data_IF_018171859087
#
_entry.id   IF_018171859087
#
_cell.length_a   1.000
_cell.length_b   1.000
_cell.length_c   1.000
_cell.angle_alpha   90.00
_cell.angle_beta   90.00
_cell.angle_gamma   90.00
#
_symmetry.space_group_name_H-M   'P 1'
#
loop_
_entity.id
_entity.type
_entity.pdbx_description
1 polymer ?
#
# COMPACT_ATOMS: atom_id res chain seq x y z
N UNK A 1 19.30 -3.27 -15.45
CA UNK A 1 18.09 -3.51 -16.13
C UNK A 1 18.36 -4.82 -17.02
N UNK A 2 17.47 -6.04 -17.16
CA UNK A 2 17.96 -6.91 -17.91
C UNK A 2 17.83 -6.44 -19.41
N UNK A 3 18.47 -6.16 -20.30
CA UNK A 3 18.24 -6.18 -21.81
C UNK A 3 17.07 -6.61 -22.52
N UNK A 4 16.49 -5.62 -22.77
CA UNK A 4 15.08 -6.25 -23.28
C UNK A 4 14.75 -7.45 -24.38
N UNK A 5 15.54 -7.76 -25.08
CA UNK A 5 16.05 -8.39 -25.84
C UNK A 5 16.97 -9.91 -26.11
N UNK A 6 17.25 -9.74 -24.44
CA UNK A 6 18.59 -10.57 -24.31
C UNK A 6 18.46 -11.57 -23.12
N UNK A 7 18.81 -12.71 -22.64
CA UNK A 7 18.51 -13.66 -21.82
C UNK A 7 20.11 -13.89 -21.20
N UNK A 8 20.47 -13.79 -19.67
CA UNK A 8 20.97 -13.91 -19.09
C UNK A 8 21.21 -15.09 -18.06
N UNK A 9 22.61 -15.49 -18.21
CA UNK A 9 22.48 -16.84 -16.87
C UNK A 9 23.04 -16.31 -15.56
N UNK A 10 22.43 -15.92 -14.47
CA UNK A 10 23.72 -15.05 -13.02
C UNK A 10 24.39 -16.11 -12.71
N UNK A 11 25.12 -15.70 -11.70
CA UNK A 11 26.41 -16.31 -11.22
C UNK A 11 26.18 -17.71 -10.68
N UNK A 12 24.72 -17.91 -9.70
CA UNK A 12 24.06 -18.64 -9.46
C UNK A 12 23.30 -19.65 -10.16
N UNK A 13 23.60 -19.54 -11.32
CA UNK A 13 23.19 -20.57 -12.80
C UNK A 13 21.53 -20.33 -13.14
N UNK A 14 21.13 -19.20 -12.45
CA UNK A 14 19.48 -18.51 -12.74
C UNK A 14 19.32 -18.00 -14.39
N UNK A 15 18.10 -18.67 -15.34
CA UNK A 15 18.58 -18.20 -16.55
C UNK A 15 17.20 -17.12 -15.77
N UNK A 16 17.71 -15.96 -16.35
CA UNK A 16 16.83 -14.48 -16.58
C UNK A 16 16.39 -14.54 -18.14
N UNK A 17 15.24 -14.02 -18.41
CA UNK A 17 14.22 -14.33 -19.59
C UNK A 17 14.67 -12.65 -20.26
N UNK A 18 15.03 -12.18 -21.16
CA UNK A 18 14.59 -11.01 -21.82
C UNK A 18 13.31 -11.15 -22.60
N UNK A 19 12.96 -10.00 -22.90
CA UNK A 19 12.14 -9.51 -23.69
C UNK A 19 10.79 -8.36 -23.28
N UNK A 20 10.01 -8.20 -24.25
CA UNK A 20 8.75 -7.26 -23.50
C UNK A 20 8.57 -7.14 -22.67
N UNK A 21 8.23 -8.27 -21.33
CA UNK A 21 7.67 -8.23 -20.04
C UNK A 21 8.81 -7.41 -18.93
N UNK A 22 9.76 -7.30 -19.19
CA UNK A 22 10.90 -6.38 -18.64
C UNK A 22 10.64 -4.86 -18.33
N UNK A 23 10.02 -4.94 -19.96
CA UNK A 23 9.83 -3.27 -20.49
C UNK A 23 8.51 -2.94 -19.61
N UNK A 24 7.47 -4.03 -19.85
CA UNK A 24 6.00 -3.76 -19.39
C UNK A 24 5.86 -3.44 -17.35
N UNK A 25 6.87 -4.65 -17.12
CA UNK A 25 7.22 -3.98 -15.46
C UNK A 25 8.04 -2.88 -15.12
N UNK A 26 9.08 -2.32 -15.89
CA UNK A 26 9.69 -1.43 -15.95
C UNK A 26 8.48 -0.24 -16.17
N UNK A 27 7.81 0.08 -17.02
CA UNK A 27 7.04 1.05 -16.86
C UNK A 27 5.67 0.98 -15.96
N UNK A 28 5.47 -0.17 -15.77
CA UNK A 28 4.57 -0.43 -14.20
C UNK A 28 5.28 0.07 -12.98
N UNK A 29 6.27 0.02 -12.85
CA UNK A 29 7.09 0.03 -11.74
C UNK A 29 7.32 1.85 -11.63
N UNK A 30 7.52 2.50 -12.54
CA UNK A 30 7.36 4.15 -13.01
C UNK A 30 6.09 4.19 -12.59
N UNK A 31 5.18 4.22 -12.91
CA UNK A 31 3.68 4.24 -12.60
C UNK A 31 3.02 4.00 -11.57
N UNK A 32 3.78 2.75 -10.90
CA UNK A 32 3.54 2.76 -8.79
C UNK A 32 3.97 3.70 -8.22
N UNK A 33 5.22 4.34 -8.86
CA UNK A 33 6.00 5.41 -7.99
C UNK A 33 4.80 6.75 -8.29
N UNK A 34 4.42 6.88 -9.27
CA UNK A 34 3.81 7.98 -9.17
C UNK A 34 1.98 7.71 -8.48
N UNK A 35 1.42 6.88 -7.99
CA UNK A 35 0.34 6.44 -7.97
C UNK A 35 0.85 6.78 -6.14
N UNK A 36 1.79 6.57 -5.44
CA UNK A 36 2.43 7.15 -4.00
C UNK A 36 1.84 8.18 -3.69
N UNK A 37 1.01 8.51 -2.96
CA UNK A 37 0.36 10.17 -2.73
C UNK A 37 0.29 10.36 -1.34
N UNK A 38 -0.08 11.62 -0.55
CA UNK A 38 -0.29 11.70 0.82
C UNK A 38 0.98 11.77 1.26
N UNK A 39 2.39 12.02 0.79
CA UNK A 39 3.65 12.09 1.50
C UNK A 39 3.48 12.63 3.29
N UNK A 40 2.73 13.65 3.47
CA UNK A 40 2.49 14.52 4.19
C UNK A 40 1.72 13.73 5.58
N UNK A 41 0.98 13.13 4.63
CA UNK A 41 0.12 12.37 5.60
C UNK A 41 0.87 10.91 6.56
N UNK A 42 1.73 11.23 6.80
CA UNK A 42 2.55 10.20 7.64
C UNK A 42 2.29 10.26 8.99
N UNK A 43 1.79 9.59 9.91
CA UNK A 43 1.42 9.53 10.97
C UNK A 43 1.84 8.25 12.39
N UNK A 44 2.31 8.91 13.54
CA UNK A 44 2.35 7.81 14.45
C UNK A 44 0.82 7.30 15.09
N UNK A 45 0.63 5.88 15.15
CA UNK A 45 -0.23 5.97 16.61
C UNK A 45 0.41 6.19 17.61
N UNK A 46 -0.86 7.06 18.44
CA UNK A 46 -0.84 7.15 19.72
C UNK A 46 -0.53 6.00 20.97
N UNK A 47 -1.00 4.50 20.58
CA UNK A 47 -1.12 3.95 21.64
C UNK A 47 -0.22 3.19 21.27
N UNK A 48 0.43 2.47 20.00
CA UNK A 48 0.92 1.42 19.55
C UNK A 48 2.18 1.86 18.99
N UNK A 49 2.36 3.28 18.65
CA UNK A 49 3.54 3.88 18.08
C UNK A 49 3.69 3.11 16.33
N UNK A 50 2.62 2.63 16.22
CA UNK A 50 2.80 2.36 14.63
C UNK A 50 3.00 3.27 13.47
N UNK A 51 3.34 3.19 12.89
CA UNK A 51 3.61 4.74 11.55
C UNK A 51 2.52 4.03 10.66
N UNK A 52 1.95 4.92 10.81
CA UNK A 52 0.36 5.05 9.55
C UNK A 52 0.45 5.73 8.28
N UNK A 53 0.10 5.50 7.43
CA UNK A 53 -0.09 5.92 5.93
C UNK A 53 -1.15 6.20 5.56
N UNK A 54 -2.40 6.42 5.75
CA UNK A 54 -3.73 6.79 5.39
C UNK A 54 -4.25 6.85 4.22
N UNK A 55 -3.54 7.30 3.39
CA UNK A 55 -3.62 7.56 1.97
C UNK A 55 -3.01 6.43 1.27
N UNK A 56 -2.38 5.60 1.58
CA UNK A 56 -1.81 4.15 0.86
C UNK A 56 -2.87 2.94 1.43
N UNK A 57 -4.11 3.26 0.16
CA UNK A 57 -5.06 2.37 0.50
C UNK A 57 -4.99 0.85 -0.36
N UNK A 58 -5.88 0.35 -0.41
CA UNK A 58 -5.70 -0.87 -1.29
C UNK A 58 -5.55 -0.41 -3.12
N UNK A 59 -5.83 0.52 -3.47
CA UNK A 59 -5.64 1.24 -5.05
C UNK A 59 -3.95 1.12 -5.14
N UNK A 60 -3.31 1.36 -4.22
CA UNK A 60 -1.92 1.85 -4.33
C UNK A 60 -1.97 -0.04 -4.05
N UNK A 61 -1.70 -0.21 -2.95
CA UNK A 61 -1.53 -2.16 -2.51
C UNK A 61 -1.53 -2.67 -3.30
N UNK A 62 -2.83 -2.52 -4.47
CA UNK A 62 -2.78 -3.92 -4.87
C UNK A 62 -2.23 -4.03 -6.09
N UNK A 63 -1.72 -2.61 -7.02
CA UNK A 63 -1.12 -2.16 -8.07
C UNK A 63 0.37 -2.62 -7.90
N UNK A 64 0.78 -2.36 -6.17
CA UNK A 64 1.99 -2.54 -5.83
C UNK A 64 2.14 -3.78 -5.92
N UNK A 65 1.37 -4.72 -5.68
CA UNK A 65 1.82 -6.08 -5.09
C UNK A 65 1.64 -7.16 -6.43
N UNK A 66 0.73 -6.76 -7.86
CA UNK A 66 1.08 -6.81 -8.86
C UNK A 66 2.33 -6.51 -9.42
N UNK A 67 2.82 -5.47 -9.59
CA UNK A 67 3.71 -5.01 -10.17
C UNK A 67 5.24 -6.06 -9.30
N UNK A 68 5.19 -5.77 -8.10
CA UNK A 68 5.88 -6.79 -7.21
C UNK A 68 6.41 -7.95 -7.09
N UNK A 69 5.26 -8.61 -7.60
CA UNK A 69 4.73 -9.75 -7.64
C UNK A 69 5.91 -10.34 -9.16
N UNK A 70 5.32 -9.62 -10.12
CA UNK A 70 5.60 -9.85 -11.87
C UNK A 70 7.45 -9.48 -11.34
N UNK A 71 7.71 -8.76 -10.83
CA UNK A 71 9.42 -8.92 -10.70
C UNK A 71 9.67 -9.94 -10.03
N UNK A 72 9.31 -10.28 -8.94
CA UNK A 72 9.81 -11.61 -8.02
C UNK A 72 9.65 -12.40 -9.20
N UNK A 73 8.63 -12.74 -9.74
CA UNK A 73 8.26 -13.71 -10.77
C UNK A 73 9.56 -13.83 -11.48
N UNK A 74 9.58 -13.30 -12.36
CA UNK A 74 10.97 -12.71 -13.72
C UNK A 74 12.21 -12.65 -13.25
N UNK A 75 12.52 -12.36 -11.76
CA UNK A 75 13.80 -12.41 -11.49
C UNK A 75 14.27 -13.48 -10.30
N UNK A 76 13.26 -13.72 -9.92
CA UNK A 76 13.32 -15.24 -8.39
C UNK A 76 12.78 -16.32 -8.70
N UNK A 77 13.30 -17.05 -9.91
CA UNK A 77 12.48 -18.16 -10.34
C UNK A 77 12.08 -19.16 -9.53
N UNK A 78 12.91 -19.46 -8.44
CA UNK A 78 12.82 -20.73 -7.58
C UNK A 78 12.26 -19.98 -6.21
N UNK A 79 11.72 -18.66 -6.03
CA UNK A 79 11.33 -18.04 -4.44
C UNK A 79 10.09 -16.93 -4.98
N UNK A 80 9.87 -16.91 -6.17
CA UNK A 80 8.41 -16.10 -6.38
C UNK A 80 7.41 -16.58 -5.94
N UNK A 81 6.99 -17.08 -5.82
CA UNK A 81 5.70 -17.68 -4.59
C UNK A 81 5.88 -17.85 -3.17
N UNK A 82 6.83 -18.05 -2.25
CA UNK A 82 7.61 -17.32 -0.77
C UNK A 82 7.34 -15.89 -1.15
N UNK A 83 7.94 -15.19 -2.45
CA UNK A 83 8.36 -13.84 -2.20
C UNK A 83 6.41 -13.69 -2.30
N UNK A 84 5.50 -13.78 -3.67
CA UNK A 84 4.66 -13.49 -3.40
C UNK A 84 3.36 -13.55 -2.01
N UNK A 85 3.48 -14.76 -1.52
CA UNK A 85 2.65 -15.06 -0.33
C UNK A 85 3.35 -14.65 0.97
N UNK A 86 4.60 -14.87 1.49
CA UNK A 86 5.03 -13.84 2.50
C UNK A 86 5.38 -12.47 2.56
N UNK A 87 6.09 -12.15 1.51
CA UNK A 87 6.26 -10.59 1.86
C UNK A 87 5.20 -9.27 0.73
N UNK A 88 4.35 -10.29 0.29
CA UNK A 88 2.88 -9.64 -0.33
C UNK A 88 1.70 -9.58 0.45
N UNK A 89 1.50 -10.77 -0.40
CA UNK A 89 -0.01 -11.14 0.52
C UNK A 89 -0.30 -11.21 2.08
N UNK A 90 0.44 -11.70 2.45
CA UNK A 90 0.47 -11.42 4.29
C UNK A 90 0.32 -10.16 4.99
N UNK A 91 1.00 -9.26 4.58
CA UNK A 91 1.34 -7.64 4.86
C UNK A 91 0.11 -7.05 4.12
N UNK A 92 -0.93 -7.27 3.31
CA UNK A 92 -1.74 -6.64 2.16
C UNK A 92 -2.89 -7.29 3.18
N UNK A 93 -2.88 -8.74 3.35
CA UNK A 93 -4.42 -9.42 4.41
C UNK A 93 -4.52 -8.39 5.41
N UNK A 94 -3.42 -8.16 6.04
CA UNK A 94 -3.40 -7.57 7.65
C UNK A 94 -3.79 -6.24 7.20
N UNK A 95 -3.23 -5.64 6.08
CA UNK A 95 -3.37 -4.08 6.17
C UNK A 95 -4.63 -3.70 5.48
N UNK A 96 -5.32 -4.85 4.69
CA UNK A 96 -6.85 -4.22 4.37
C UNK A 96 -8.18 -5.09 5.37
N UNK A 97 -7.27 -5.82 6.21
CA UNK A 97 -8.08 -6.34 7.30
C UNK A 97 -8.37 -5.36 8.53
N UNK A 98 -7.63 -6.18 9.15
CA UNK A 98 -7.21 -5.44 10.57
C UNK A 98 -5.92 -4.38 10.93
N UNK A 99 -5.24 -4.29 9.71
CA UNK A 99 -3.93 -3.15 10.26
C UNK A 99 -4.14 -1.50 9.10
N UNK A 100 -5.40 -1.04 9.42
CA UNK A 100 -5.82 -0.16 7.93
C UNK A 100 -4.24 0.87 7.98
N UNK A 101 -4.08 1.52 7.37
CA UNK A 101 -2.77 2.41 7.01
C UNK A 101 -1.65 2.24 7.49
N UNK A 102 -1.34 0.78 7.90
CA UNK A 102 -0.48 0.40 8.43
C UNK A 102 0.44 -0.80 7.41
N UNK A 103 0.30 -0.91 6.19
CA UNK A 103 -0.03 -1.91 5.46
C UNK A 103 2.05 -1.72 5.08
N UNK A 104 2.88 -0.46 4.87
CA UNK A 104 3.98 -0.14 4.42
C UNK A 104 4.66 -0.78 5.72
N UNK A 105 4.58 -0.62 7.26
CA UNK A 105 5.26 -1.21 8.10
C UNK A 105 5.01 -2.53 8.54
N UNK A 106 4.25 -3.41 7.61
CA UNK A 106 3.89 -4.79 7.81
C UNK A 106 4.59 -5.22 6.85
N UNK A 107 5.18 -4.63 5.81
CA UNK A 107 5.69 -4.64 4.59
C UNK A 107 7.03 -5.11 4.95
N UNK A 108 7.40 -3.80 5.49
CA UNK A 108 9.30 -3.88 6.29
C UNK A 108 9.53 -5.03 6.92
N UNK A 109 8.28 -5.24 7.83
CA UNK A 109 8.62 -6.48 8.83
C UNK A 109 8.35 -7.65 7.99
N UNK A 110 7.90 -8.25 7.24
CA UNK A 110 8.09 -8.90 6.46
C UNK A 110 8.92 -9.44 5.68
N UNK A 111 9.24 -8.20 5.15
CA UNK A 111 10.69 -7.91 4.27
C UNK A 111 11.89 -8.61 5.07
N UNK A 112 11.86 -7.89 6.10
CA UNK A 112 13.47 -7.70 7.07
C UNK A 112 13.14 -9.61 7.56
N UNK A 113 12.03 -10.03 8.00
CA UNK A 113 11.97 -11.29 8.18
C UNK A 113 12.59 -12.44 7.34
N UNK A 114 11.85 -11.91 5.72
CA UNK A 114 12.45 -13.06 4.87
C UNK A 114 13.73 -12.72 4.71
N UNK A 115 13.83 -11.21 4.45
CA UNK A 115 15.59 -11.62 4.42
C UNK A 115 16.62 -12.16 5.63
N UNK A 116 16.13 -11.92 6.18
CA UNK A 116 17.19 -12.98 7.80
C UNK A 116 16.95 -14.14 7.21
N UNK A 117 16.20 -15.00 6.88
CA UNK A 117 15.60 -16.43 6.64
C UNK A 117 16.09 -16.91 5.67
N UNK A 118 16.50 -15.71 4.42
CA UNK A 118 17.45 -16.32 3.33
C UNK A 118 18.68 -16.22 3.60
N UNK A 119 19.13 -15.18 4.51
CA UNK A 119 20.60 -15.18 4.45
C UNK A 119 21.22 -16.20 5.69
N UNK A 120 20.57 -16.85 6.42
CA UNK A 120 20.92 -17.65 7.70
C UNK A 120 20.47 -19.23 7.34
N UNK A 121 19.25 -19.07 6.26
CA UNK A 121 18.67 -20.59 5.99
C UNK A 121 18.86 -21.06 4.77
N UNK A 122 19.86 -22.14 4.55
CA UNK A 122 20.10 -22.92 3.39
C UNK A 122 18.65 -23.00 2.41
N UNK A 123 17.73 -23.56 3.42
CA UNK A 123 16.22 -23.81 2.86
C UNK A 123 16.20 -23.13 1.83
N UNK A 124 15.98 -22.09 1.43
CA UNK A 124 15.65 -20.84 0.17
C UNK A 124 16.76 -20.94 -0.94
N UNK A 125 18.02 -21.75 -1.14
CA UNK A 125 18.51 -21.64 -1.80
C UNK A 125 18.12 -22.79 -2.88
N UNK A 126 18.70 -22.43 -4.48
CA UNK A 126 18.14 -22.75 -5.53
C UNK A 126 17.78 -24.11 -5.85
N UNK A 127 18.71 -24.80 -5.15
CA UNK A 127 18.74 -26.48 -5.47
C UNK A 127 18.54 -27.20 -4.17
N UNK A 128 17.60 -26.44 -3.50
CA UNK A 128 16.60 -26.57 -2.26
C UNK A 128 15.84 -27.67 -2.67
N UNK A 129 15.20 -28.46 -1.72
CA UNK A 129 13.26 -28.81 -1.79
C UNK A 129 12.60 -27.97 -1.43
N UNK A 130 13.26 -26.93 -0.77
CA UNK A 130 11.97 -25.69 -0.88
C UNK A 130 11.99 -24.54 -2.22
N UNK A 131 12.96 -25.10 -3.22
CA UNK A 131 12.81 -24.26 -4.39
C UNK A 131 11.40 -24.47 -5.25
N UNK A 132 10.92 -23.54 -5.27
CA UNK A 132 9.55 -23.64 -6.09
C UNK A 132 9.56 -22.84 -7.59
N UNK A 133 10.16 -23.59 -8.57
CA UNK A 133 10.22 -22.89 -9.84
C UNK A 133 8.99 -22.63 -10.01
N UNK A 134 8.99 -20.84 -10.70
CA UNK A 134 7.80 -20.26 -11.60
C UNK A 134 8.43 -20.90 -12.77
N UNK A 135 7.24 -20.56 -13.45
CA UNK A 135 7.11 -21.54 -15.34
C UNK A 135 8.05 -20.41 -16.09
N UNK A 136 8.95 -20.82 -16.62
CA UNK A 136 9.76 -19.76 -17.27
C UNK A 136 9.36 -20.16 -18.38
N UNK A 137 8.34 -19.40 -19.17
CA UNK A 137 7.59 -19.35 -20.25
C UNK A 137 7.43 -17.57 -21.00
N UNK A 138 8.06 -17.61 -21.77
CA UNK A 138 7.68 -15.68 -22.24
C UNK A 138 6.76 -15.22 -22.27
N UNK A 139 5.78 -16.06 -22.44
CA UNK A 139 4.24 -16.01 -22.46
C UNK A 139 3.69 -15.64 -21.19
N UNK A 140 3.64 -16.29 -19.99
CA UNK A 140 3.43 -16.20 -19.22
C UNK A 140 3.64 -15.09 -18.93
N UNK A 141 5.13 -14.81 -18.77
CA UNK A 141 6.01 -13.57 -18.38
C UNK A 141 5.24 -12.14 -19.20
N UNK A 142 4.86 -12.48 -20.09
CA UNK A 142 4.28 -11.05 -20.52
C UNK A 142 2.43 -10.98 -20.11
N UNK A 143 2.09 -12.30 -19.89
CA UNK A 143 0.65 -11.85 -19.33
C UNK A 143 0.40 -11.49 -17.70
N UNK A 144 1.61 -11.85 -16.71
CA UNK A 144 2.09 -11.24 -15.96
C UNK A 144 2.67 -9.40 -15.98
N UNK A 145 3.21 -9.55 -16.66
CA UNK A 145 3.77 -7.79 -16.71
C UNK A 145 2.81 -7.03 -17.18
N UNK A 146 1.83 -7.63 -17.95
CA UNK A 146 0.80 -6.67 -18.36
C UNK A 146 -0.30 -6.51 -17.68
N UNK A 147 -0.41 -7.33 -17.25
CA UNK A 147 -1.41 -7.70 -15.40
C UNK A 147 -1.28 -6.27 -14.63
N UNK A 148 0.22 -6.45 -14.41
CA UNK A 148 0.94 -5.44 -13.22
C UNK A 148 0.58 -3.54 -13.85
N UNK A 149 0.72 -3.89 -15.34
CA UNK A 149 0.93 -2.68 -16.19
C UNK A 149 -0.42 -1.99 -15.93
N UNK A 150 -1.37 -2.60 -16.65
CA UNK A 150 -2.93 -2.32 -16.35
C UNK A 150 -3.48 -1.61 -14.98
N UNK A 151 -2.94 -2.93 -14.12
CA UNK A 151 -3.32 -2.25 -12.66
C UNK A 151 -2.68 -0.95 -11.98
N UNK A 152 -1.30 -0.87 -12.72
CA UNK A 152 -1.08 0.75 -12.66
C UNK A 152 -1.26 1.96 -13.40
N UNK A 153 -1.88 1.80 -14.54
CA UNK A 153 -2.65 2.62 -15.11
C UNK A 153 -3.81 2.74 -14.38
N UNK A 154 -4.47 2.20 -14.00
CA UNK A 154 -5.75 2.19 -13.66
C UNK A 154 -5.94 2.82 -12.33
N UNK A 155 -5.16 2.77 -10.98
CA UNK A 155 -4.77 2.69 -9.68
C UNK A 155 -4.44 4.38 -10.23
N UNK A 156 -3.29 4.33 -11.09
CA UNK A 156 -2.90 6.24 -11.80
C UNK A 156 -4.25 6.93 -12.02
N UNK A 157 -4.89 6.67 -12.83
CA UNK A 157 -6.20 7.40 -13.50
C UNK A 157 -6.67 7.66 -12.74
N UNK A 158 -7.22 6.28 -11.62
CA UNK A 158 -7.86 6.77 -10.59
C UNK A 158 -7.66 7.71 -9.33
N UNK A 159 -6.17 7.77 -9.03
CA UNK A 159 -6.00 8.95 -8.54
C UNK A 159 -5.78 10.52 -8.86
N UNK A 160 -5.50 9.94 -10.37
CA UNK A 160 -5.64 12.02 -11.29
C UNK A 160 -7.18 11.81 -10.89
N UNK A 161 -8.55 10.70 -11.17
CA UNK A 161 -9.67 11.40 -11.04
C UNK A 161 -10.38 12.02 -9.44
N UNK A 162 -9.61 11.33 -8.42
CA UNK A 162 -9.89 11.82 -7.08
C UNK A 162 -9.15 13.53 -6.90
N UNK A 163 -7.68 13.38 -7.35
CA UNK A 163 -7.05 14.28 -7.34
C UNK A 163 -7.87 15.71 -8.12
N UNK A 164 -8.13 15.64 -8.96
CA UNK A 164 -9.26 16.34 -9.91
C UNK A 164 -10.50 16.95 -8.93
N UNK A 165 -11.44 15.73 -8.77
CA UNK A 165 -12.25 15.92 -8.13
C UNK A 165 -12.23 16.41 -6.85
N UNK A 166 -11.43 16.55 -6.36
CA UNK A 166 -10.75 17.34 -4.77
C UNK A 166 -10.04 18.34 -4.72
N UNK A 167 -9.81 18.35 -6.27
CA UNK A 167 -8.77 20.05 -6.32
C UNK A 167 -7.85 20.04 -5.47
N UNK A 168 -7.41 18.46 -5.39
CA UNK A 168 -6.01 18.54 -4.46
C UNK A 168 -4.60 17.77 -4.92
N UNK A 169 -3.51 18.70 -4.51
CA UNK A 169 -2.06 18.11 -5.15
C UNK A 169 -2.29 16.73 -4.74
N UNK A 170 -1.89 15.51 -5.21
CA UNK A 170 -1.81 14.05 -4.16
C UNK A 170 -0.54 13.76 -4.04
N UNK A 171 0.49 14.94 -4.44
CA UNK A 171 1.92 14.07 -3.61
C UNK A 171 2.12 15.41 -2.46
N UNK A 172 1.34 16.32 -2.13
CA UNK A 172 1.23 16.94 -1.13
C UNK A 172 -0.10 16.85 0.09
N UNK A 173 -1.51 16.58 -0.23
CA UNK A 173 -2.57 16.33 0.10
C UNK A 173 -2.81 14.98 0.10
N UNK A 174 -3.71 14.47 1.07
CA UNK A 174 -4.29 13.17 1.08
C UNK A 174 -5.43 12.64 0.00
N UNK A 175 -5.38 11.83 -1.04
CA UNK A 175 -6.54 11.84 -2.42
C UNK A 175 -7.71 11.05 -1.74
N UNK A 176 -7.51 10.50 -0.55
CA UNK A 176 -8.15 9.19 -0.46
C UNK A 176 -9.63 9.79 1.24
N UNK A 177 -9.03 10.88 1.39
CA UNK A 177 -9.85 11.38 2.68
C UNK A 177 -11.40 10.67 2.35
N UNK A 178 -12.22 10.72 3.21
CA UNK A 178 -13.64 10.58 3.40
C UNK A 178 -13.60 9.57 2.85
N UNK A 179 -13.29 7.96 2.39
CA UNK A 179 -13.03 6.48 1.94
C UNK A 179 -13.15 6.24 3.75
N UNK A 180 -13.66 4.61 3.73
CA UNK A 180 -13.69 4.05 4.71
C UNK A 180 -12.41 3.68 5.08
N UNK A 181 -11.18 3.24 4.10
CA UNK A 181 -10.06 2.79 4.45
C UNK A 181 -9.41 3.93 5.12
N UNK A 182 -9.77 5.11 5.12
CA UNK A 182 -8.89 6.25 5.34
C UNK A 182 -9.27 7.09 6.37
N UNK A 183 -10.08 6.62 6.66
CA UNK A 183 -11.36 7.05 8.45
C UNK A 183 -10.98 5.94 9.05
N UNK A 184 -10.76 4.49 9.09
CA UNK A 184 -10.13 3.37 9.70
C UNK A 184 -8.81 3.75 10.13
N UNK A 185 -7.70 3.59 9.58
CA UNK A 185 -6.48 4.75 9.15
C UNK A 185 -6.39 5.53 10.40
N UNK A 186 -7.48 6.26 10.40
CA UNK A 186 -7.23 7.94 11.41
C UNK A 186 -7.93 7.28 12.86
N UNK A 187 -9.06 6.17 12.83
CA UNK A 187 -9.21 6.29 13.76
C UNK A 187 -8.23 5.60 14.92
N UNK A 188 -7.03 4.29 14.14
CA UNK A 188 -6.11 3.68 14.54
C UNK A 188 -5.13 4.76 15.08
N UNK A 189 -5.04 6.15 14.34
CA UNK A 189 -4.05 7.07 15.29
C UNK A 189 -4.72 7.77 16.63
N UNK A 190 -5.64 7.97 16.72
CA UNK A 190 -6.42 8.50 17.90
C UNK A 190 -6.12 7.70 19.02
N UNK A 191 -6.99 5.95 18.93
CA UNK A 191 -7.01 4.72 19.46
C UNK A 191 -7.12 3.79 18.99
N UNK A 192 -6.48 2.80 19.67
CA UNK A 192 -6.55 1.23 19.11
C UNK A 192 -8.18 0.89 19.42
N UNK A 193 -9.34 1.90 20.44
CA UNK A 193 -9.86 0.86 20.68
C UNK A 193 -11.31 1.35 19.59
N UNK A 194 -10.62 2.57 18.83
CA UNK A 194 -11.70 2.35 17.01
C UNK A 194 -11.65 1.68 16.63
N UNK A 195 -10.76 0.88 16.58
CA UNK A 195 -10.49 0.04 15.36
C UNK A 195 -11.99 -1.10 15.32
N UNK A 196 -12.09 -1.31 17.06
CA UNK A 196 -13.93 -2.24 16.92
C UNK A 196 -14.70 -0.99 17.00
N UNK A 197 -15.22 0.37 16.65
CA UNK A 197 -16.13 0.81 15.91
C UNK A 197 -16.04 1.11 14.39
N UNK A 198 -16.30 -0.08 14.00
CA UNK A 198 -16.21 -0.42 12.85
C UNK A 198 -17.48 0.95 11.85
N UNK A 199 -18.13 1.01 12.88
CA UNK A 199 -19.19 2.14 12.19
C UNK A 199 -18.53 4.03 12.76
N UNK A 200 -18.52 4.53 12.04
CA UNK A 200 -18.47 6.29 12.37
C UNK A 200 -19.85 6.57 13.32
N UNK A 201 -20.73 5.65 13.44
CA UNK A 201 -21.99 6.16 13.95
C UNK A 201 -22.06 6.13 15.45
N UNK A 202 -20.99 5.77 16.03
CA UNK A 202 -20.54 4.98 17.24
C UNK A 202 -19.50 5.80 18.04
N UNK A 203 -18.82 6.94 17.53
CA UNK A 203 -17.95 7.56 18.34
C UNK A 203 -18.81 8.47 19.05
N UNK A 204 -18.42 9.06 19.77
CA UNK A 204 -19.11 10.10 20.71
C UNK A 204 -18.31 11.57 19.98
N UNK A 205 -18.63 12.59 20.12
CA UNK A 205 -18.33 13.78 19.95
C UNK A 205 -17.12 13.94 20.20
N UNK A 206 -16.60 13.50 21.59
CA UNK A 206 -15.31 13.71 22.46
C UNK A 206 -14.59 13.16 21.74
N UNK A 207 -14.52 12.06 21.05
CA UNK A 207 -13.54 11.19 20.77
C UNK A 207 -13.89 11.30 19.26
N UNK A 208 -14.66 12.00 18.37
CA UNK A 208 -14.33 12.41 17.10
C UNK A 208 -13.17 13.95 17.17
N UNK A 209 -13.50 14.80 17.88
CA UNK A 209 -13.14 15.82 18.56
C UNK A 209 -11.55 15.67 19.00
N UNK A 210 -11.21 14.34 19.82
CA UNK A 210 -9.83 14.18 19.98
C UNK A 210 -9.06 13.86 18.78
N UNK A 211 -9.80 12.74 17.66
CA UNK A 211 -9.58 12.88 16.53
C UNK A 211 -9.21 13.47 15.07
N UNK A 212 -9.55 14.36 15.27
CA UNK A 212 -9.38 15.90 14.83
C UNK A 212 -8.11 17.00 15.56
N UNK A 213 -8.41 16.97 16.85
CA UNK A 213 -7.71 17.73 17.40
C UNK A 213 -5.93 16.92 16.90
N UNK A 214 -5.77 15.64 16.96
CA UNK A 214 -4.45 15.12 16.13
C UNK A 214 -4.23 15.36 14.71
N UNK A 215 -5.04 15.48 14.26
CA UNK A 215 -5.16 15.72 12.72
C UNK A 215 -4.78 17.40 12.01
N UNK A 216 -3.95 17.70 13.51
CA UNK A 216 -3.85 19.25 12.69
C UNK A 216 -4.56 20.36 11.56
N UNK A 217 -5.45 20.35 11.89
CA UNK A 217 -6.88 21.12 11.58
C UNK A 217 -5.81 21.70 10.11
N UNK A 218 -6.65 21.62 8.94
CA UNK A 218 -6.23 22.43 7.81
C UNK A 218 -5.76 24.14 7.78
N UNK A 219 -4.92 24.58 7.53
CA UNK A 219 -4.67 25.20 7.78
C UNK A 219 -5.53 26.44 7.19
N UNK A 220 -5.95 27.30 7.91
CA UNK A 220 -6.98 28.72 7.22
C UNK A 220 -7.25 29.00 5.59
N UNK A 221 -7.59 28.70 4.85
CA UNK A 221 -7.34 28.80 3.22
C UNK A 221 -7.22 27.95 2.15
N UNK A 222 -6.81 26.32 2.69
CA UNK A 222 -6.49 25.35 2.27
C UNK A 222 -7.75 24.60 1.76
N UNK A 223 -8.32 24.09 1.04
CA UNK A 223 -9.59 23.11 0.81
C UNK A 223 -9.04 21.74 1.77
N UNK A 224 -9.59 22.06 2.79
CA UNK A 224 -9.65 21.17 3.80
C UNK A 224 -11.51 20.25 3.79
N UNK A 225 -11.22 18.97 3.99
CA UNK A 225 -12.19 17.90 4.40
C UNK A 225 -12.63 18.66 5.91
N UNK A 226 -14.39 18.91 5.82
CA UNK A 226 -14.71 19.47 7.39
C UNK A 226 -15.32 18.08 7.80
N UNK A 227 -14.45 17.39 8.83
CA UNK A 227 -14.96 15.91 9.14
C UNK A 227 -16.61 16.70 9.91
N UNK A 228 -17.19 16.11 9.68
CA UNK A 228 -18.85 16.84 10.33
C UNK A 228 -18.94 15.50 11.35
N UNK A 229 -18.86 15.93 13.17
CA UNK A 229 -19.06 15.26 13.51
C UNK A 229 -20.67 14.88 13.90
N UNK A 230 -21.02 13.83 14.10
CA UNK A 230 -22.05 12.80 14.19
C UNK A 230 -22.77 12.70 15.24
N UNK A 231 -23.48 13.34 16.18
CA UNK A 231 -24.44 12.11 17.30
C UNK A 231 -24.56 11.13 17.50
N UNK A 232 -24.78 10.32 18.42
CA UNK A 232 -25.91 9.19 18.40
C UNK A 232 -26.45 8.85 17.74
N UNK A 233 -27.48 10.27 17.52
CA UNK A 233 -28.36 9.87 16.78
C UNK A 233 -28.60 10.23 15.25
N UNK A 234 -27.58 10.28 14.95
CA UNK A 234 -27.14 10.79 13.57
C UNK A 234 -27.24 12.11 12.80
N UNK A 235 -27.66 13.07 14.12
CA UNK A 235 -27.38 14.50 13.52
C UNK A 235 -26.01 14.81 13.76
N UNK A 236 -25.69 16.33 12.74
CA UNK A 236 -24.80 16.82 12.67
C UNK A 236 -24.33 17.45 14.52
N UNK A 237 -23.67 16.92 14.65
CA UNK A 237 -22.80 18.33 15.92
C UNK A 237 -22.53 19.89 15.56
N UNK A 238 -23.08 20.24 15.70
CA UNK A 238 -23.38 22.32 15.06
C UNK A 238 -21.88 22.97 15.72
N UNK A 239 -21.18 22.24 16.76
CA UNK A 239 -20.00 22.88 17.31
C UNK A 239 -18.82 22.51 16.76
N UNK A 240 -18.80 24.19 15.90
CA UNK A 240 -17.25 24.60 15.64
C UNK A 240 -16.81 24.70 16.85
N UNK A 241 -15.33 23.62 16.47
CA UNK A 241 -14.24 23.93 17.13
C UNK A 241 -13.16 24.66 17.03
N UNK A 242 -13.47 25.70 17.23
CA UNK A 242 -12.63 26.92 17.71
C UNK A 242 -10.88 26.41 18.28
N UNK A 243 -10.06 26.80 16.75
CA UNK A 243 -8.92 26.65 18.20
C UNK A 243 -8.08 27.99 18.92
N UNK A 244 -8.42 27.80 20.05
CA UNK A 244 -7.49 28.63 21.28
C UNK A 244 -5.71 28.76 20.71
#
# INVERSE_FOLDING_TARGET
IVAWDSSFVTDEGVLLNGGIHNVLNGCAGLLNILCMTGWFGIYISKKRQDMLWPDMTWVFIIAYDLWNFCYTYNCLPTHSWYCGIALLLAPTIAGLWWNKGGWIQNRAFTLSMWCMFCQVCPMFANDSIFAVQSVNNPAVNTVVASIALIANIAALSYIIYRSKKLKVNPYKQEVFVGTKDFREAMARRASTDYLLATEPKSATAAEIAEMVAYNELPVEGKPGFVYVAVDKNGQEATETIKRE
#
